data_IF_869676600564
#
_entry.id   IF_869676600564
#
_cell.length_a   1.000
_cell.length_b   1.000
_cell.length_c   1.000
_cell.angle_alpha   90.00
_cell.angle_beta   90.00
_cell.angle_gamma   90.00
#
_symmetry.space_group_name_H-M   'P 1'
#
loop_
_entity.id
_entity.type
_entity.pdbx_description
1 polymer ?
#
# COMPACT_ATOMS: atom_id res chain seq x y z
N UNK A 1 7.08 -11.48 -33.53
CA UNK A 1 7.73 -11.07 -32.43
C UNK A 1 9.14 -10.75 -32.80
N UNK A 2 9.63 -9.57 -32.99
CA UNK A 2 10.63 -8.91 -33.11
C UNK A 2 11.53 -8.69 -31.99
N UNK A 3 12.86 -9.68 -32.77
CA UNK A 3 14.46 -9.33 -31.53
C UNK A 3 14.40 -7.83 -31.41
N UNK A 4 13.88 -6.60 -32.22
CA UNK A 4 14.60 -5.01 -31.99
C UNK A 4 13.43 -5.10 -30.45
N UNK A 5 12.07 -5.55 -30.21
CA UNK A 5 11.96 -5.05 -28.92
C UNK A 5 12.47 -5.19 -27.47
N UNK A 6 13.20 -6.60 -27.74
CA UNK A 6 13.60 -7.49 -26.09
C UNK A 6 15.19 -6.45 -26.06
N UNK A 7 15.85 -5.80 -27.60
CA UNK A 7 16.90 -5.00 -27.36
C UNK A 7 16.70 -3.62 -26.92
N UNK A 8 15.84 -2.83 -27.54
CA UNK A 8 14.70 -2.05 -27.08
C UNK A 8 14.74 -1.62 -25.44
N UNK A 9 13.86 -3.02 -25.25
CA UNK A 9 13.58 -2.91 -23.60
C UNK A 9 15.13 -3.18 -22.60
N UNK A 10 16.42 -4.29 -23.01
CA UNK A 10 17.39 -4.30 -22.57
C UNK A 10 17.85 -3.00 -22.37
N UNK A 11 18.16 -1.59 -23.19
CA UNK A 11 18.88 -0.65 -23.47
C UNK A 11 18.17 0.19 -23.16
N UNK A 12 16.73 0.63 -22.72
CA UNK A 12 15.82 0.98 -21.81
C UNK A 12 15.83 0.53 -19.95
N UNK A 13 16.19 -0.46 -19.88
CA UNK A 13 16.57 -0.80 -18.62
C UNK A 13 17.78 -0.41 -18.39
N UNK A 14 18.92 -0.63 -18.86
CA UNK A 14 20.25 0.04 -18.76
C UNK A 14 20.22 0.84 -18.30
N UNK A 15 19.60 1.97 -19.19
CA UNK A 15 19.90 3.42 -18.63
C UNK A 15 19.11 4.38 -17.60
N UNK A 16 18.09 3.39 -17.22
CA UNK A 16 17.09 3.91 -16.24
C UNK A 16 17.33 3.31 -14.60
N UNK A 17 17.62 1.84 -15.17
CA UNK A 17 18.39 1.36 -13.91
C UNK A 17 19.35 1.44 -13.44
N UNK A 18 20.41 0.83 -14.58
CA UNK A 18 21.45 0.90 -14.46
C UNK A 18 22.39 -0.90 -14.55
N UNK A 19 21.27 -1.38 -14.90
CA UNK A 19 21.28 -2.56 -15.14
C UNK A 19 20.40 -3.16 -16.66
N UNK A 20 20.86 -4.17 -17.09
CA UNK A 20 20.18 -4.91 -18.20
C UNK A 20 19.44 -5.77 -17.69
N UNK A 21 17.95 -6.31 -18.03
CA UNK A 21 17.00 -7.08 -17.55
C UNK A 21 15.96 -7.05 -17.89
N UNK A 22 15.37 -8.29 -17.66
CA UNK A 22 13.71 -8.35 -18.69
C UNK A 22 12.80 -7.76 -17.78
N UNK A 23 12.59 -7.28 -16.47
CA UNK A 23 11.38 -6.14 -16.10
C UNK A 23 10.10 -6.62 -16.42
N UNK A 24 10.15 -7.83 -16.63
CA UNK A 24 8.40 -8.04 -17.29
C UNK A 24 6.93 -7.26 -16.82
N UNK A 25 6.96 -6.96 -15.67
CA UNK A 25 5.63 -6.29 -14.48
C UNK A 25 6.26 -4.76 -15.30
N UNK A 26 7.05 -4.05 -15.12
CA UNK A 26 7.58 -2.88 -14.98
C UNK A 26 7.20 -2.62 -16.43
N UNK A 27 7.72 -3.39 -18.00
CA UNK A 27 7.79 -3.15 -19.33
C UNK A 27 6.44 -3.56 -19.81
N UNK A 28 5.78 -4.63 -18.96
CA UNK A 28 4.23 -4.74 -19.25
C UNK A 28 3.31 -3.57 -19.04
N UNK A 29 3.61 -2.84 -17.56
CA UNK A 29 3.01 -1.92 -17.57
C UNK A 29 3.41 -0.05 -18.84
N UNK A 30 4.54 -0.05 -18.90
CA UNK A 30 5.36 0.92 -20.03
C UNK A 30 4.39 0.76 -21.04
N UNK A 31 4.53 -0.27 -21.81
CA UNK A 31 4.03 -0.90 -23.12
C UNK A 31 2.32 -0.51 -23.13
N UNK A 32 1.58 -0.81 -21.69
CA UNK A 32 0.41 -0.58 -21.42
C UNK A 32 -0.07 0.93 -21.73
N UNK A 33 0.83 1.61 -21.29
CA UNK A 33 1.07 3.47 -21.19
C UNK A 33 1.28 3.94 -22.82
N UNK A 34 2.26 3.39 -23.30
CA UNK A 34 2.45 3.59 -24.90
C UNK A 34 1.03 3.40 -26.00
N UNK A 35 0.55 2.43 -25.27
CA UNK A 35 -0.51 1.99 -25.93
C UNK A 35 -1.63 2.58 -25.91
N UNK A 36 -2.06 2.82 -24.86
CA UNK A 36 -3.14 3.69 -24.55
C UNK A 36 -3.17 4.92 -25.17
N UNK A 37 -2.07 5.58 -24.99
CA UNK A 37 -1.93 6.98 -25.59
C UNK A 37 -1.65 6.98 -26.88
N UNK A 38 -1.10 6.18 -27.42
CA UNK A 38 -1.41 5.48 -29.21
C UNK A 38 -2.76 5.67 -29.70
N UNK A 39 -3.31 5.05 -29.12
CA UNK A 39 -4.50 4.82 -29.57
C UNK A 39 -5.53 5.73 -29.15
N UNK A 40 -5.32 6.69 -28.47
CA UNK A 40 -6.85 7.89 -28.47
C UNK A 40 -5.41 9.14 -29.56
N UNK A 41 -4.46 8.94 -29.96
CA UNK A 41 -4.17 10.20 -30.63
C UNK A 41 -4.20 9.26 -32.15
N UNK A 42 -4.70 8.13 -32.35
CA UNK A 42 -5.17 7.63 -34.00
C UNK A 42 -6.45 8.09 -33.66
N UNK A 43 -7.34 7.85 -32.56
CA UNK A 43 -9.02 8.15 -32.48
C UNK A 43 -9.36 9.47 -32.92
N UNK A 44 -8.03 10.05 -32.77
CA UNK A 44 -8.50 11.50 -32.85
C UNK A 44 -8.19 12.49 -33.98
N UNK A 45 -7.27 11.79 -34.58
CA UNK A 45 -6.78 12.30 -36.19
C UNK A 45 -6.27 11.44 -37.10
N UNK A 46 -6.89 11.69 -37.85
CA UNK A 46 -6.71 10.58 -39.00
C UNK A 46 -5.46 10.04 -39.54
N UNK A 47 -5.06 8.82 -40.35
CA UNK A 47 -3.74 8.04 -40.28
C UNK A 47 -2.77 8.88 -40.74
N UNK A 48 -2.59 10.40 -41.27
CA UNK A 48 -1.44 10.48 -42.03
C UNK A 48 -1.03 11.15 -41.18
N UNK A 49 0.50 10.72 -41.11
CA UNK A 49 1.22 11.64 -40.64
C UNK A 49 1.58 12.12 -39.24
N UNK A 50 1.33 10.78 -38.09
CA UNK A 50 1.82 11.34 -36.82
C UNK A 50 2.96 10.30 -36.46
N UNK A 51 4.26 10.17 -35.53
CA UNK A 51 5.18 9.52 -35.04
C UNK A 51 4.98 9.18 -33.62
N UNK A 52 4.35 7.81 -33.58
CA UNK A 52 4.28 7.28 -32.82
C UNK A 52 5.28 7.85 -31.49
N UNK A 53 4.38 7.64 -30.17
CA UNK A 53 5.53 7.77 -28.91
C UNK A 53 6.93 5.84 -28.81
N UNK A 54 7.13 6.97 -28.63
CA UNK A 54 8.92 5.41 -28.52
C UNK A 54 9.21 5.73 -27.28
N UNK A 55 10.12 4.38 -26.66
CA UNK A 55 10.88 4.45 -25.90
C UNK A 55 12.13 5.30 -25.76
N UNK A 56 13.22 5.42 -27.10
CA UNK A 56 13.72 6.24 -27.38
C UNK A 56 13.32 7.96 -26.65
N UNK A 57 12.28 8.23 -27.42
CA UNK A 57 11.74 10.24 -26.76
C UNK A 57 11.53 10.19 -25.20
N UNK A 58 10.96 9.40 -24.56
CA UNK A 58 10.90 8.82 -23.26
C UNK A 58 12.22 9.16 -22.40
N UNK A 59 13.02 8.23 -23.10
CA UNK A 59 14.62 8.27 -22.31
C UNK A 59 15.34 9.47 -22.59
N UNK A 60 14.63 10.12 -23.79
CA UNK A 60 15.37 11.38 -23.86
C UNK A 60 14.82 12.91 -22.52
N UNK A 61 13.49 12.61 -22.81
CA UNK A 61 12.98 13.49 -21.84
C UNK A 61 13.35 12.91 -20.74
N UNK A 62 13.64 11.89 -20.15
CA UNK A 62 13.95 11.04 -18.39
C UNK A 62 15.53 11.91 -18.51
N UNK A 63 16.13 11.84 -19.56
CA UNK A 63 17.66 12.08 -19.53
C UNK A 63 17.66 13.47 -19.07
N UNK A 64 17.00 14.54 -19.73
CA UNK A 64 16.88 15.79 -19.32
C UNK A 64 16.27 16.05 -18.19
N UNK A 65 15.65 15.65 -17.56
CA UNK A 65 14.84 15.66 -16.30
C UNK A 65 16.07 15.42 -15.10
N UNK A 66 16.60 14.22 -15.03
CA UNK A 66 17.80 13.53 -14.73
C UNK A 66 18.70 14.46 -14.81
N UNK A 67 19.08 15.03 -15.27
CA UNK A 67 20.34 16.01 -15.73
C UNK A 67 20.11 17.40 -14.94
N UNK A 68 18.75 17.56 -14.54
CA UNK A 68 18.37 19.28 -14.06
C UNK A 68 17.01 18.60 -13.08
N UNK A 69 16.80 18.45 -11.94
CA UNK A 69 16.17 18.00 -10.80
C UNK A 69 15.52 19.52 -10.56
N UNK A 70 15.78 20.36 -10.68
CA UNK A 70 15.47 22.19 -10.22
C UNK A 70 14.59 22.05 -10.87
N UNK A 71 14.34 21.92 -12.56
CA UNK A 71 13.97 22.59 -13.56
C UNK A 71 12.24 22.19 -13.36
N UNK A 72 11.61 23.05 -13.92
CA UNK A 72 10.17 23.30 -14.02
C UNK A 72 9.68 22.48 -15.09
N UNK A 73 8.38 21.61 -14.59
CA UNK A 73 7.59 21.00 -16.27
C UNK A 73 7.72 21.83 -17.20
N UNK A 74 7.68 23.34 -17.15
CA UNK A 74 7.74 24.34 -18.24
C UNK A 74 8.84 24.08 -19.09
N UNK A 75 9.79 24.66 -18.26
CA UNK A 75 11.10 24.52 -18.84
C UNK A 75 11.97 23.45 -19.23
N UNK A 76 11.57 22.43 -18.97
CA UNK A 76 11.94 20.91 -19.15
C UNK A 76 10.89 20.66 -20.55
N UNK A 77 9.98 21.29 -20.63
CA UNK A 77 9.28 20.87 -22.37
C UNK A 77 9.86 22.01 -23.20
N UNK A 78 10.10 22.86 -22.55
CA UNK A 78 11.07 24.34 -23.81
C UNK A 78 12.18 23.50 -24.08
N UNK A 79 12.93 23.23 -22.68
CA UNK A 79 14.38 22.83 -23.59
C UNK A 79 14.07 21.60 -24.42
N UNK A 80 13.23 20.23 -24.38
CA UNK A 80 12.65 19.58 -25.49
C UNK A 80 12.57 19.91 -26.64
N UNK A 81 11.47 21.18 -26.38
CA UNK A 81 11.23 21.83 -27.45
C UNK A 81 12.07 22.51 -28.81
N UNK A 82 13.32 22.63 -28.06
CA UNK A 82 13.96 23.07 -28.93
C UNK A 82 15.21 21.93 -29.65
N UNK A 83 14.78 20.67 -29.43
CA UNK A 83 15.55 19.73 -30.10
C UNK A 83 14.65 18.98 -31.04
N UNK A 84 12.88 19.23 -30.72
CA UNK A 84 12.29 18.51 -31.25
C UNK A 84 11.86 19.21 -32.76
N UNK A 85 11.13 17.99 -33.51
CA UNK A 85 11.02 18.26 -34.75
C UNK A 85 9.53 19.12 -34.07
N UNK A 86 9.08 20.27 -35.30
CA UNK A 86 7.90 20.72 -35.07
C UNK A 86 6.42 19.84 -35.13
N UNK A 87 6.42 18.40 -35.66
CA UNK A 87 5.55 17.48 -35.82
C UNK A 87 5.46 16.94 -34.15
N UNK A 88 6.34 16.97 -33.51
CA UNK A 88 6.27 16.05 -31.98
C UNK A 88 5.85 17.34 -30.98
N UNK A 89 5.80 18.57 -31.46
CA UNK A 89 5.42 19.63 -30.32
C UNK A 89 3.96 19.08 -29.61
N UNK A 90 3.40 18.46 -29.88
CA UNK A 90 1.98 18.25 -29.32
C UNK A 90 1.91 16.80 -28.40
N UNK A 91 3.46 16.32 -28.42
CA UNK A 91 3.50 14.87 -27.59
C UNK A 91 4.36 15.65 -26.65
N UNK A 92 5.20 16.43 -26.43
CA UNK A 92 6.30 16.69 -25.60
C UNK A 92 5.73 16.46 -24.05
N UNK A 93 4.55 17.37 -23.66
CA UNK A 93 4.06 16.90 -22.18
C UNK A 93 3.79 15.60 -21.60
N UNK A 94 3.37 14.86 -22.77
CA UNK A 94 3.16 12.96 -22.38
C UNK A 94 3.95 12.82 -22.38
N UNK A 95 5.67 12.80 -23.28
CA UNK A 95 6.58 12.29 -23.32
C UNK A 95 7.48 12.95 -21.70
N UNK A 96 7.01 13.96 -21.31
CA UNK A 96 7.75 14.39 -19.92
C UNK A 96 6.97 13.54 -19.08
N UNK A 97 5.66 13.35 -19.04
CA UNK A 97 4.97 12.41 -18.31
C UNK A 97 5.26 11.32 -17.87
N UNK A 98 5.31 10.77 -18.96
CA UNK A 98 5.43 9.12 -18.93
C UNK A 98 7.21 8.89 -18.84
N UNK A 99 7.65 10.16 -18.80
CA UNK A 99 9.05 9.68 -18.22
C UNK A 99 9.25 10.36 -16.91
N UNK A 100 8.74 10.78 -16.36
CA UNK A 100 8.27 11.10 -14.59
C UNK A 100 7.88 9.76 -14.41
N UNK A 101 6.88 8.82 -15.08
CA UNK A 101 6.33 7.50 -14.96
C UNK A 101 7.36 6.68 -14.52
N UNK A 102 8.10 6.79 -15.69
CA UNK A 102 9.04 5.21 -16.14
C UNK A 102 9.86 5.61 -14.68
N UNK A 103 10.36 6.86 -14.47
CA UNK A 103 11.68 6.72 -13.20
C UNK A 103 11.39 6.52 -11.79
N UNK A 104 9.89 7.17 -11.87
CA UNK A 104 9.33 7.09 -10.52
C UNK A 104 8.56 6.33 -9.61
N UNK A 105 7.60 5.50 -11.55
CA UNK A 105 6.47 4.46 -11.02
C UNK A 105 5.54 5.63 -10.36
N UNK A 106 5.12 7.20 -10.22
CA UNK A 106 3.73 7.80 -10.15
C UNK A 106 3.38 8.63 -11.02
N UNK A 107 1.82 8.29 -10.60
CA UNK A 107 1.08 9.19 -12.30
C UNK A 107 1.63 10.44 -11.87
N UNK A 108 1.69 11.28 -12.54
CA UNK A 108 1.84 12.48 -12.60
C UNK A 108 0.90 13.46 -13.53
N UNK A 109 -0.20 12.32 -13.73
CA UNK A 109 -1.40 12.80 -14.32
C UNK A 109 -2.60 12.89 -13.83
N UNK A 110 -2.84 12.64 -12.64
CA UNK A 110 -4.13 11.94 -11.53
C UNK A 110 -4.97 13.20 -11.36
N UNK A 111 -4.59 14.96 -11.55
CA UNK A 111 -5.91 15.65 -11.52
C UNK A 111 -6.80 15.35 -13.12
N UNK A 112 -5.81 14.73 -14.41
CA UNK A 112 -6.75 14.79 -15.55
C UNK A 112 -7.86 14.30 -15.30
N UNK A 113 -7.81 12.80 -14.47
CA UNK A 113 -9.18 11.90 -14.40
C UNK A 113 -9.79 11.58 -13.38
N UNK A 114 -8.99 12.35 -11.99
CA UNK A 114 -9.96 12.44 -10.91
C UNK A 114 -10.46 13.80 -10.48
N UNK A 115 -12.36 13.82 -10.30
CA UNK A 115 -12.49 14.98 -9.68
C UNK A 115 -11.78 15.33 -8.59
N UNK A 116 -12.10 16.84 -8.57
CA UNK A 116 -11.14 17.83 -7.55
C UNK A 116 -11.39 17.12 -6.30
N UNK A 117 -12.58 16.54 -5.51
CA UNK A 117 -12.72 15.87 -4.60
C UNK A 117 -12.65 14.45 -3.93
N UNK A 118 -11.84 14.01 -5.40
CA UNK A 118 -11.80 12.60 -5.27
C UNK A 118 -10.26 11.91 -4.19
N UNK A 119 -10.72 11.12 -3.27
CA UNK A 119 -9.59 10.98 -1.97
C UNK A 119 -9.35 9.58 -2.26
N UNK A 120 -8.75 8.46 -1.83
CA UNK A 120 -8.06 7.27 -2.03
C UNK A 120 -7.65 7.47 -0.22
N UNK A 121 -8.16 6.90 0.30
CA UNK A 121 -8.02 6.76 1.72
C UNK A 121 -7.09 8.03 2.56
N UNK A 122 -7.80 9.03 2.14
CA UNK A 122 -7.48 10.28 2.66
C UNK A 122 -6.19 10.61 2.06
N UNK A 123 -5.76 10.52 1.05
CA UNK A 123 -4.76 10.78 0.24
C UNK A 123 -4.79 11.38 -1.02
N UNK A 124 -4.85 12.34 -1.95
CA UNK A 124 -5.49 12.62 -2.45
C UNK A 124 -4.09 12.61 -3.51
N UNK A 125 -4.53 12.49 -5.33
CA UNK A 125 -3.89 12.16 -6.22
C UNK A 125 -3.19 13.53 -6.66
N UNK A 126 -1.36 13.35 -7.17
CA UNK A 126 -0.72 14.30 -7.37
C UNK A 126 -0.40 14.41 -8.92
N UNK A 127 -0.68 15.79 -9.44
CA UNK A 127 -0.20 15.98 -10.69
C UNK A 127 0.87 16.71 -10.35
N UNK A 128 2.12 16.71 -11.84
CA UNK A 128 3.54 17.57 -11.41
C UNK A 128 2.86 18.92 -12.29
N UNK A 129 3.10 19.87 -11.07
CA UNK A 129 2.03 21.46 -11.87
C UNK A 129 3.39 21.82 -12.84
N UNK A 130 3.20 22.48 -14.28
CA UNK A 130 3.86 23.77 -14.65
C UNK A 130 4.90 24.57 -14.56
N UNK A 131 4.55 25.40 -13.31
CA UNK A 131 6.03 25.59 -12.84
C UNK A 131 6.64 25.30 -11.59
N UNK A 132 5.99 23.83 -11.11
CA UNK A 132 6.76 22.82 -10.31
C UNK A 132 7.84 22.48 -10.46
N UNK A 133 8.94 22.61 -9.74
CA UNK A 133 9.92 22.02 -9.72
C UNK A 133 10.01 20.05 -9.77
N UNK A 134 10.86 19.65 -10.30
CA UNK A 134 10.66 18.42 -10.59
C UNK A 134 11.04 17.84 -8.87
N UNK A 135 11.87 18.57 -8.33
CA UNK A 135 12.19 17.69 -6.76
C UNK A 135 11.13 17.93 -5.75
N UNK A 136 10.30 19.36 -6.17
CA UNK A 136 8.96 19.76 -5.03
C UNK A 136 8.30 18.70 -5.42
N UNK A 137 7.83 18.43 -7.08
CA UNK A 137 6.85 17.44 -7.44
C UNK A 137 7.27 16.13 -6.03
N UNK A 138 7.93 15.82 -6.55
CA UNK A 138 8.81 14.29 -5.72
C UNK A 138 8.23 14.87 -4.27
N UNK A 139 8.53 15.40 -3.74
CA UNK A 139 8.68 15.60 -2.70
C UNK A 139 7.15 16.09 -1.71
N UNK A 140 6.35 17.03 -2.22
CA UNK A 140 4.53 16.67 -2.25
C UNK A 140 4.22 15.10 -2.44
N UNK A 141 4.76 14.46 -3.41
CA UNK A 141 4.37 13.12 -3.99
C UNK A 141 4.63 11.94 -2.55
N UNK A 142 6.09 12.31 -2.03
CA UNK A 142 6.36 11.38 -1.13
C UNK A 142 6.51 12.25 0.48
N UNK A 143 5.59 12.74 1.14
CA UNK A 143 5.75 13.76 2.24
C UNK A 143 6.74 13.12 3.33
N UNK A 144 7.72 13.49 3.32
CA UNK A 144 8.48 12.87 5.09
C UNK A 144 7.71 13.10 6.58
N UNK A 145 7.50 12.28 6.83
CA UNK A 145 6.37 12.04 8.47
C UNK A 145 7.61 13.22 9.16
N UNK A 146 6.44 13.72 10.10
CA UNK A 146 6.93 14.61 11.10
C UNK A 146 7.97 14.36 12.17
N UNK A 147 8.52 14.85 12.73
CA UNK A 147 9.41 14.81 13.88
C UNK A 147 8.34 14.06 15.48
N UNK A 148 7.40 15.01 15.20
CA UNK A 148 6.61 14.60 16.17
C UNK A 148 5.80 13.63 16.28
N UNK A 149 5.72 12.50 15.18
CA UNK A 149 4.88 11.03 14.88
C UNK A 149 6.22 10.15 15.33
N UNK A 150 7.81 10.47 15.47
CA UNK A 150 8.79 9.26 15.52
C UNK A 150 8.40 8.23 16.95
N UNK A 151 8.20 8.87 17.63
CA UNK A 151 7.69 8.02 18.72
C UNK A 151 6.06 6.93 18.60
N UNK A 152 5.69 7.42 17.78
CA UNK A 152 4.09 6.61 17.68
C UNK A 152 4.51 5.57 16.01
N UNK A 153 5.52 5.75 15.52
CA UNK A 153 6.16 5.55 14.45
C UNK A 153 6.74 3.83 14.25
N UNK A 154 7.57 4.26 15.60
CA UNK A 154 8.82 3.28 16.56
C UNK A 154 7.84 2.27 17.28
N UNK A 155 6.98 2.97 18.00
CA UNK A 155 5.55 1.95 18.71
C UNK A 155 4.89 1.12 17.62
N UNK A 156 4.59 1.64 16.62
CA UNK A 156 4.06 1.09 15.31
C UNK A 156 4.68 -0.37 14.76
N UNK A 157 6.36 -0.05 14.62
CA UNK A 157 7.40 -0.94 13.85
C UNK A 157 7.79 -1.98 14.86
N UNK A 158 7.89 -1.32 16.47
CA UNK A 158 7.74 -2.69 17.68
C UNK A 158 6.92 -3.48 17.66
N UNK A 159 5.59 -2.74 17.22
CA UNK A 159 4.44 -4.18 17.10
C UNK A 159 4.36 -4.61 15.28
N UNK A 160 5.35 -5.35 14.61
CA UNK A 160 5.41 -5.83 13.61
C UNK A 160 4.59 -6.85 13.61
N UNK A 161 4.61 -7.61 14.50
CA UNK A 161 4.04 -9.03 15.14
C UNK A 161 2.68 -8.85 15.00
N UNK A 162 1.80 -7.60 14.95
CA UNK A 162 0.15 -7.39 14.91
C UNK A 162 0.09 -6.95 13.37
N UNK A 163 1.20 -6.52 12.92
CA UNK A 163 0.89 -5.96 11.31
C UNK A 163 0.63 -6.83 10.32
N UNK A 164 1.05 -8.32 10.51
CA UNK A 164 1.28 -8.75 9.48
C UNK A 164 -0.05 -9.30 8.59
N UNK A 165 -0.32 -9.30 7.58
CA UNK A 165 -0.94 -9.30 6.15
C UNK A 165 -2.47 -10.09 7.34
N UNK A 166 -2.15 -12.01 7.80
CA UNK A 166 -3.40 -12.21 7.78
C UNK A 166 -3.56 -11.98 9.04
N UNK A 167 -3.47 -11.20 10.11
CA UNK A 167 -4.07 -10.24 11.04
C UNK A 167 -4.38 -9.09 10.08
N UNK A 168 -4.29 -8.66 9.90
CA UNK A 168 -5.01 -7.59 9.10
C UNK A 168 -6.02 -8.43 8.28
N UNK A 169 -5.96 -9.01 7.50
CA UNK A 169 -7.28 -9.70 6.58
C UNK A 169 -7.74 -10.55 7.64
N UNK A 170 -7.90 -11.43 8.78
CA UNK A 170 -8.43 -11.53 9.52
C UNK A 170 -9.28 -11.07 10.79
N UNK A 171 -8.82 -9.88 11.33
CA UNK A 171 -8.97 -9.49 12.11
C UNK A 171 -9.51 -7.80 11.51
N UNK A 172 -9.18 -7.14 10.68
CA UNK A 172 -9.81 -5.93 10.58
C UNK A 172 -10.67 -6.00 8.77
N UNK A 173 -10.38 -7.57 8.16
CA UNK A 173 -11.57 -7.81 6.95
C UNK A 173 -10.88 -6.68 5.79
N UNK A 174 -9.64 -6.58 6.12
CA UNK A 174 -8.66 -5.85 5.19
C UNK A 174 -8.61 -6.63 4.08
N UNK A 175 -8.96 -6.30 2.86
CA UNK A 175 -8.58 -6.98 1.51
C UNK A 175 -6.98 -6.38 1.15
N UNK A 176 -6.27 -6.82 -0.15
CA UNK A 176 -4.68 -5.97 -0.27
C UNK A 176 -4.98 -5.73 -2.11
N UNK A 177 -4.51 -5.24 -2.36
CA UNK A 177 -4.77 -4.88 -3.69
C UNK A 177 -2.88 -4.39 -4.42
N UNK A 178 -2.57 -4.55 -5.07
CA UNK A 178 -1.75 -4.12 -6.33
C UNK A 178 -1.78 -2.60 -6.52
N UNK A 179 -0.74 -1.95 -6.54
CA UNK A 179 -0.43 -0.67 -7.17
C UNK A 179 0.48 -0.69 -7.97
N UNK A 180 0.56 0.16 -9.42
CA UNK A 180 1.59 0.54 -10.19
C UNK A 180 1.60 2.14 -9.88
N UNK A 181 1.43 2.62 -8.14
CA UNK A 181 1.26 4.26 -8.54
C UNK A 181 2.52 3.77 -6.94
N UNK A 182 3.46 4.20 -6.86
CA UNK A 182 4.42 4.09 -5.44
C UNK A 182 4.10 4.91 -4.74
N UNK A 183 3.30 5.92 -4.69
CA UNK A 183 2.72 7.01 -3.84
C UNK A 183 1.29 6.69 -2.81
N UNK A 184 0.92 5.27 -3.85
CA UNK A 184 -0.42 4.70 -3.25
C UNK A 184 0.04 4.02 -2.14
N UNK A 185 1.65 3.52 -1.88
CA UNK A 185 1.90 2.19 -1.49
C UNK A 185 1.31 2.52 0.60
N UNK A 186 1.06 1.35 0.95
CA UNK A 186 0.10 1.25 2.19
C UNK A 186 -1.02 2.12 2.40
N UNK A 187 -1.55 2.75 1.46
CA UNK A 187 -2.74 3.82 1.44
C UNK A 187 -3.92 2.60 1.68
N UNK A 188 -4.63 3.09 3.24
CA UNK A 188 -5.98 2.03 2.87
C UNK A 188 -7.27 2.94 2.88
N UNK A 189 -8.01 2.20 2.01
CA UNK A 189 -8.85 3.04 1.52
C UNK A 189 -10.52 2.26 2.54
N UNK A 190 -10.81 2.63 3.44
CA UNK A 190 -12.75 2.59 4.30
C UNK A 190 -13.44 2.13 3.74
N UNK A 191 -13.78 3.10 2.44
CA UNK A 191 -14.72 2.54 1.67
C UNK A 191 -14.81 1.23 1.11
N UNK A 192 -13.49 0.89 0.76
CA UNK A 192 -13.32 -0.42 0.26
C UNK A 192 -12.94 -2.17 1.46
N UNK A 193 -12.82 -0.97 2.08
CA UNK A 193 -11.95 -1.96 3.15
C UNK A 193 -10.73 -2.77 2.81
N UNK A 194 -9.73 -1.91 1.66
CA UNK A 194 -8.44 -2.33 0.33
C UNK A 194 -7.06 -1.41 1.13
N UNK A 195 -6.54 -2.12 1.38
CA UNK A 195 -5.12 -1.77 1.32
C UNK A 195 -4.15 -1.92 0.13
N UNK A 196 -3.53 -0.95 -0.55
CA UNK A 196 -2.52 -0.41 -1.67
C UNK A 196 -1.63 -0.69 -1.69
N UNK A 197 -1.08 -1.81 -1.94
CA UNK A 197 0.39 -2.41 -1.85
C UNK A 197 1.13 -2.49 -3.73
N UNK A 198 2.21 -1.14 -3.62
CA UNK A 198 3.35 -1.03 -4.42
C UNK A 198 4.22 -2.80 -4.94
N UNK A 199 3.87 -3.09 -5.82
CA UNK A 199 3.93 -4.49 -6.21
C UNK A 199 5.06 -4.42 -7.14
N UNK A 200 6.19 -3.90 -7.34
CA UNK A 200 7.15 -3.78 -8.46
C UNK A 200 7.97 -3.94 -7.72
N UNK A 201 8.19 -5.08 -6.94
CA UNK A 201 9.18 -5.31 -6.44
C UNK A 201 10.98 -5.41 -7.21
N UNK A 202 10.61 -5.71 -8.51
CA UNK A 202 12.14 -5.91 -9.39
C UNK A 202 12.58 -4.57 -9.24
N UNK A 203 11.66 -3.85 -9.29
CA UNK A 203 11.76 -1.79 -9.85
C UNK A 203 12.68 -1.29 -8.74
N UNK A 204 12.31 -1.92 -7.12
CA UNK A 204 12.47 -0.98 -6.03
C UNK A 204 13.86 -1.75 -5.67
N UNK A 205 14.45 -3.55 -6.10
CA UNK A 205 15.38 -4.05 -5.89
C UNK A 205 16.82 -3.45 -7.20
N UNK A 206 16.29 -2.90 -8.18
CA UNK A 206 17.19 -2.66 -8.99
C UNK A 206 17.63 -0.96 -9.05
N UNK A 207 17.19 -0.40 -8.56
CA UNK A 207 17.30 0.98 -8.45
C UNK A 207 17.99 0.84 -6.59
N UNK A 208 17.91 -0.21 -6.24
CA UNK A 208 18.99 -0.45 -4.55
C UNK A 208 20.10 -0.85 -5.15
N UNK A 209 20.63 -1.69 -5.75
CA UNK A 209 21.73 -2.06 -6.31
C UNK A 209 22.62 -1.03 -6.87
N UNK A 210 21.96 -0.28 -7.50
CA UNK A 210 22.47 1.13 -8.27
C UNK A 210 22.89 1.90 -7.53
N UNK A 211 22.50 1.98 -6.32
CA UNK A 211 23.12 2.41 -4.79
C UNK A 211 24.15 2.18 -4.03
N UNK A 212 24.08 0.93 -3.79
CA UNK A 212 25.05 0.12 -4.08
C UNK A 212 26.42 -0.28 -4.44
N UNK A 213 26.54 -0.35 -5.52
CA UNK A 213 27.60 0.38 -6.39
C UNK A 213 28.51 1.55 -6.26
N UNK A 214 28.04 2.07 -5.71
CA UNK A 214 28.40 3.69 -5.15
C UNK A 214 28.74 3.81 -3.85
N UNK A 215 28.59 2.96 -3.05
CA UNK A 215 28.83 2.76 -1.45
C UNK A 215 28.38 4.40 -0.53
N UNK A 216 27.14 4.29 -1.19
CA UNK A 216 26.34 5.87 -0.71
C UNK A 216 25.88 5.68 0.72
N UNK A 217 25.22 6.81 1.42
CA UNK A 217 24.36 6.28 2.67
C UNK A 217 23.42 6.60 1.98
N UNK A 218 22.12 5.90 3.45
CA UNK A 218 20.78 5.38 3.42
C UNK A 218 19.97 6.97 3.13
N UNK A 219 20.52 8.11 4.07
CA UNK A 219 20.59 9.51 4.13
C UNK A 219 20.74 10.57 3.39
N UNK A 220 20.33 10.19 2.16
CA UNK A 220 20.71 11.46 1.26
C UNK A 220 19.47 11.94 0.80
N UNK A 221 19.40 13.35 0.39
CA UNK A 221 18.64 14.20 0.38
C UNK A 221 17.19 13.57 -1.29
N UNK A 222 16.29 14.31 -0.98
CA UNK A 222 15.54 14.01 -2.57
C UNK A 222 16.21 14.40 -3.76
N UNK A 223 16.45 15.91 -3.69
CA UNK A 223 17.46 16.30 -4.90
C UNK A 223 18.81 15.56 -5.26
N UNK A 224 19.46 14.71 -4.09
CA UNK A 224 20.82 14.42 -4.53
C UNK A 224 20.42 12.74 -4.93
N UNK A 225 19.40 12.40 -4.72
CA UNK A 225 18.89 11.08 -5.17
C UNK A 225 18.65 11.39 -6.64
N UNK A 226 17.58 12.24 -6.59
CA UNK A 226 17.40 12.75 -8.22
C UNK A 226 18.06 12.73 -8.95
N UNK A 227 19.19 14.11 -8.68
CA UNK A 227 20.61 13.95 -9.92
C UNK A 227 20.80 12.62 -9.69
N UNK A 228 20.96 11.34 -9.21
CA UNK A 228 21.52 10.18 -9.88
C UNK A 228 20.73 9.70 -10.93
N UNK A 229 19.43 9.96 -10.65
CA UNK A 229 18.46 9.12 -12.06
C UNK A 229 17.73 8.51 -11.06
N UNK A 230 17.61 8.34 -9.77
CA UNK A 230 17.01 7.03 -8.16
C UNK A 230 16.36 7.52 -7.49
N UNK A 231 15.45 6.82 -7.34
CA UNK A 231 14.25 7.38 -5.93
C UNK A 231 15.37 7.30 -5.05
N UNK A 232 15.21 7.90 -3.60
CA UNK A 232 15.55 7.92 -2.47
C UNK A 232 15.85 6.61 -2.13
N UNK A 233 16.94 5.98 -1.80
CA UNK A 233 17.34 4.85 -1.12
C UNK A 233 16.27 4.38 -0.01
N UNK A 234 16.10 5.72 1.09
CA UNK A 234 15.65 5.11 2.52
C UNK A 234 13.79 4.76 1.77
N UNK A 235 13.19 5.46 0.50
CA UNK A 235 11.82 5.00 0.15
C UNK A 235 11.60 3.83 -0.35
N UNK A 236 12.49 3.35 -1.08
CA UNK A 236 12.57 2.13 -1.59
C UNK A 236 12.56 0.96 -0.53
N UNK A 237 13.68 1.25 0.53
CA UNK A 237 13.86 -0.02 2.08
C UNK A 237 12.42 0.50 2.47
N UNK A 238 12.21 1.71 2.86
CA UNK A 238 10.63 1.28 3.57
C UNK A 238 9.40 0.68 2.75
N UNK A 239 9.49 1.03 1.44
CA UNK A 239 8.54 0.31 0.60
C UNK A 239 8.68 -1.69 0.70
N UNK A 240 10.29 -1.64 0.69
CA UNK A 240 11.11 -3.26 0.47
C UNK A 240 10.35 -3.97 1.75
N UNK A 241 10.77 -3.38 3.07
CA UNK A 241 10.40 -3.66 4.11
C UNK A 241 9.43 -4.00 4.84
N UNK A 242 8.24 -2.72 4.29
CA UNK A 242 6.86 -2.89 5.10
C UNK A 242 6.35 -4.06 3.90
N UNK A 243 6.66 -4.26 3.10
CA UNK A 243 5.92 -5.71 1.49
C UNK A 243 6.74 -6.86 2.56
N UNK A 244 7.69 -7.42 2.40
CA UNK A 244 8.70 -8.10 2.77
C UNK A 244 8.95 -8.39 4.31
N UNK A 245 9.31 -7.48 5.45
CA UNK A 245 9.16 -8.32 6.71
C UNK A 245 7.92 -7.96 8.05
N UNK A 246 7.61 -6.68 7.04
CA UNK A 246 5.83 -6.22 8.21
C UNK A 246 4.79 -7.08 7.71
N UNK A 247 4.58 -7.01 6.23
CA UNK A 247 2.92 -7.71 5.79
C UNK A 247 3.24 -9.15 5.02
N UNK A 248 4.43 -9.17 4.79
CA UNK A 248 4.41 -10.69 4.00
C UNK A 248 5.55 -11.19 4.49
N UNK A 249 6.20 -11.39 6.02
CA UNK A 249 7.05 -11.95 6.16
C UNK A 249 7.26 -13.47 5.75
N UNK A 250 8.48 -13.87 5.45
CA UNK A 250 8.79 -15.22 5.03
C UNK A 250 8.68 -16.54 5.94
N UNK A 251 8.69 -16.22 7.21
CA UNK A 251 8.60 -17.11 8.22
C UNK A 251 6.85 -17.49 8.78
N UNK A 252 5.72 -16.17 8.21
CA UNK A 252 4.74 -16.61 7.91
C UNK A 252 3.92 -17.09 6.92
N UNK A 253 3.91 -18.58 7.27
CA UNK A 253 3.09 -19.19 6.21
C UNK A 253 1.88 -18.53 5.64
N UNK A 254 0.99 -18.00 6.58
CA UNK A 254 -0.32 -17.41 6.42
C UNK A 254 -0.05 -16.14 5.69
N UNK A 255 0.63 -15.40 6.10
CA UNK A 255 0.55 -14.21 5.36
C UNK A 255 1.16 -14.83 3.61
N UNK A 256 2.22 -15.55 3.93
CA UNK A 256 2.98 -16.05 2.38
C UNK A 256 1.75 -16.30 1.58
N UNK A 257 0.48 -17.34 2.04
CA UNK A 257 -0.13 -17.91 1.55
C UNK A 257 -1.38 -16.49 0.79
N UNK A 258 -1.21 -15.47 1.44
CA UNK A 258 -2.27 -13.93 0.91
C UNK A 258 -1.28 -13.64 -0.24
N UNK A 259 0.18 -13.65 -0.01
CA UNK A 259 0.58 -13.40 -1.27
C UNK A 259 0.67 -14.25 -2.13
N UNK A 260 0.64 -15.44 -1.96
CA UNK A 260 0.66 -16.37 -3.58
C UNK A 260 -0.46 -16.17 -3.82
N UNK A 261 -1.80 -15.94 -3.63
CA UNK A 261 -3.07 -15.40 -4.13
C UNK A 261 -3.10 -14.28 -4.67
N UNK A 262 -2.27 -13.19 -4.21
CA UNK A 262 -2.44 -12.08 -5.08
C UNK A 262 -1.58 -12.25 -6.20
N UNK A 263 -0.20 -12.93 -6.28
CA UNK A 263 0.66 -13.32 -7.65
C UNK A 263 -0.30 -14.09 -8.60
N UNK A 264 -0.85 -15.51 -7.93
CA UNK A 264 -1.44 -15.74 -9.43
C UNK A 264 -2.88 -15.38 -9.48
N UNK A 265 -3.58 -14.72 -8.82
CA UNK A 265 -4.68 -13.93 -9.54
C UNK A 265 -4.56 -13.25 -10.85
N UNK A 266 -5.48 -13.79 -11.53
CA UNK A 266 -5.19 -13.37 -12.99
C UNK A 266 -5.84 -11.82 -13.48
N UNK A 267 -6.05 -11.05 -12.10
CA UNK A 267 -6.60 -9.79 -12.63
C UNK A 267 -5.61 -8.65 -11.29
N UNK A 268 -4.45 -9.08 -10.52
CA UNK A 268 -3.48 -7.95 -10.29
C UNK A 268 -2.31 -8.07 -10.48
N UNK A 269 -1.91 -9.16 -11.29
CA UNK A 269 -0.61 -8.81 -12.09
C UNK A 269 0.35 -8.47 -10.60
N UNK A 270 0.17 -9.20 -10.08
CA UNK A 270 1.37 -8.95 -9.04
C UNK A 270 2.44 -9.26 -9.08
N UNK A 271 3.84 -8.26 -8.90
CA UNK A 271 5.34 -8.82 -9.44
C UNK A 271 5.58 -10.03 -8.10
N UNK A 272 5.72 -11.53 -9.06
CA UNK A 272 6.81 -12.61 -7.90
C UNK A 272 8.06 -12.39 -7.33
N UNK A 273 8.98 -11.06 -7.40
CA UNK A 273 9.91 -10.82 -7.27
C UNK A 273 9.45 -10.25 -5.79
N UNK A 274 7.84 -10.40 -5.36
CA UNK A 274 7.30 -9.52 -4.21
C UNK A 274 8.12 -10.77 -2.90
N UNK A 275 8.16 -12.08 -3.37
CA UNK A 275 7.84 -13.63 -2.58
C UNK A 275 9.59 -13.60 -2.36
N UNK A 276 10.42 -12.98 -3.60
CA UNK A 276 11.88 -13.42 -2.89
C UNK A 276 12.28 -12.06 -1.85
N UNK A 277 12.38 -12.33 -0.73
CA UNK A 277 13.19 -12.09 0.42
C UNK A 277 14.69 -11.91 -0.01
N UNK A 278 15.08 -10.75 -0.18
CA UNK A 278 16.63 -10.65 -0.26
C UNK A 278 16.99 -9.82 1.16
N UNK A 279 15.45 -8.82 1.61
CA UNK A 279 16.02 -8.43 3.05
C UNK A 279 16.87 -7.73 3.12
N UNK A 280 17.48 -7.46 3.98
CA UNK A 280 18.74 -6.77 3.71
C UNK A 280 19.93 -6.57 2.98
N UNK A 281 20.38 -7.84 2.56
CA UNK A 281 21.32 -8.47 1.87
C UNK A 281 22.17 -7.21 1.21
N UNK A 282 21.21 -6.13 0.20
CA UNK A 282 21.70 -5.36 -0.12
C UNK A 282 22.60 -3.90 0.17
N UNK A 283 21.95 -4.28 1.92
CA UNK A 283 22.35 -2.77 2.83
C UNK A 283 23.69 -3.66 3.57
N UNK A 284 23.58 -4.80 3.85
CA UNK A 284 24.47 -5.96 4.35
C UNK A 284 23.83 -5.38 5.80
N UNK A 285 23.21 -4.99 6.62
CA UNK A 285 22.46 -4.79 7.75
C UNK A 285 21.50 -3.74 7.77
N UNK A 286 20.08 -3.46 8.14
CA UNK A 286 19.36 -1.96 7.99
C UNK A 286 20.14 -1.41 9.41
N UNK A 287 21.06 -0.58 9.32
CA UNK A 287 21.44 0.55 10.11
C UNK A 287 20.46 0.41 11.05
N UNK A 288 21.50 0.81 12.22
CA UNK A 288 20.92 0.83 13.83
C UNK A 288 19.96 2.10 13.80
N UNK A 289 19.95 2.94 13.04
CA UNK A 289 19.47 4.13 12.66
C UNK A 289 17.92 3.88 11.49
N UNK A 290 17.96 2.63 10.91
CA UNK A 290 15.99 2.57 10.09
C UNK A 290 15.20 3.29 10.65
N UNK A 291 14.84 4.20 10.54
CA UNK A 291 13.42 4.93 10.68
C UNK A 291 13.06 4.68 9.43
N UNK A 292 10.93 4.72 9.62
CA UNK A 292 10.41 5.10 8.81
C UNK A 292 10.28 6.36 8.65
N UNK A 293 10.58 7.05 7.04
CA UNK A 293 10.55 8.78 7.48
C UNK A 293 9.14 8.73 6.51
N UNK A 294 9.54 7.87 5.50
CA UNK A 294 7.55 8.03 4.45
C UNK A 294 6.42 7.33 4.32
N UNK A 295 6.96 6.38 5.25
CA UNK A 295 5.59 5.21 5.32
C UNK A 295 5.32 5.09 6.38
N UNK A 296 5.86 5.98 7.77
CA UNK A 296 5.85 5.85 8.88
C UNK A 296 4.19 5.83 9.57
N UNK A 297 3.54 7.17 8.99
CA UNK A 297 2.37 7.82 9.52
C UNK A 297 1.21 6.81 8.83
N UNK A 298 1.37 6.11 7.36
CA UNK A 298 0.48 5.31 6.85
C UNK A 298 0.43 3.80 7.72
N UNK A 299 1.57 3.42 8.58
CA UNK A 299 1.71 2.87 9.17
C UNK A 299 1.46 2.27 10.53
N UNK A 300 1.44 3.85 11.24
CA UNK A 300 0.71 4.32 12.80
C UNK A 300 -0.45 3.71 12.27
N UNK A 301 -0.78 4.41 11.37
CA UNK A 301 -2.65 4.92 11.08
C UNK A 301 -3.08 2.94 11.09
N UNK A 302 -2.66 2.64 10.57
CA UNK A 302 -2.95 0.53 10.03
C UNK A 302 -2.59 0.08 11.60
N UNK A 303 -1.95 0.54 12.45
CA UNK A 303 -1.69 -0.17 13.99
C UNK A 303 -2.66 0.53 14.82
N UNK A 304 -3.17 2.03 14.74
CA UNK A 304 -4.34 2.24 14.95
C UNK A 304 -5.82 2.05 15.09
N UNK A 305 -6.00 1.51 13.60
CA UNK A 305 -6.67 0.25 13.16
C UNK A 305 -7.06 -0.69 13.94
N UNK A 306 -5.44 -1.48 14.19
CA UNK A 306 -5.34 -2.89 15.07
C UNK A 306 -5.71 -2.47 16.09
N UNK A 307 -5.41 -1.06 16.96
CA UNK A 307 -5.88 -1.22 18.45
C UNK A 307 -7.43 -0.61 18.65
N UNK A 308 -8.24 0.05 17.78
CA UNK A 308 -9.22 0.69 17.77
C UNK A 308 -10.38 -0.27 17.86
N UNK A 309 -10.35 -1.24 17.36
CA UNK A 309 -11.13 -2.61 17.03
C UNK A 309 -12.13 -2.83 17.51
N UNK A 310 -13.58 -2.95 17.00
CA UNK A 310 -15.19 -3.71 17.83
C UNK A 310 -14.64 -4.70 18.11
N UNK A 311 -15.16 -5.26 19.15
CA UNK A 311 -15.36 -6.92 19.91
C UNK A 311 -15.89 -7.73 18.37
N UNK A 312 -15.34 -8.95 18.14
CA UNK A 312 -15.90 -10.21 17.24
C UNK A 312 -16.63 -10.59 18.05
N UNK A 313 -16.22 -11.25 19.01
CA UNK A 313 -17.40 -12.02 19.86
C UNK A 313 -18.93 -11.28 20.29
N UNK A 314 -20.10 -12.31 19.83
CA UNK A 314 -21.70 -11.80 20.44
C UNK A 314 -20.96 -12.11 22.24
N UNK A 315 -20.27 -12.35 22.67
CA UNK A 315 -19.73 -12.66 23.98
C UNK A 315 -18.98 -11.31 24.17
N UNK A 316 -17.70 -11.06 24.13
CA UNK A 316 -17.28 -9.57 23.96
C UNK A 316 -18.21 -8.18 23.71
N UNK A 317 -18.76 -8.47 22.87
CA UNK A 317 -19.66 -7.21 22.00
C UNK A 317 -21.15 -7.51 23.44
N UNK A 318 -21.24 -8.72 24.14
CA UNK A 318 -22.18 -8.63 25.20
C UNK A 318 -21.35 -8.49 26.61
N UNK A 319 -20.01 -8.10 26.80
CA UNK A 319 -18.96 -7.99 27.86
C UNK A 319 -19.01 -6.36 28.01
N UNK A 320 -18.81 -5.88 26.43
CA UNK A 320 -18.65 -4.49 26.56
C UNK A 320 -19.84 -3.86 26.50
N UNK A 321 -21.22 -4.08 26.22
CA UNK A 321 -22.22 -4.01 26.56
C UNK A 321 -22.66 -3.65 27.60
N UNK A 322 -22.54 -5.07 29.11
CA UNK A 322 -22.00 -4.83 30.16
C UNK A 322 -21.51 -3.90 31.10
N UNK A 323 -20.63 -3.33 30.41
CA UNK A 323 -19.45 -2.89 30.86
C UNK A 323 -19.96 -1.23 30.64
N UNK A 324 -20.92 -0.53 30.05
CA UNK A 324 -21.58 0.41 29.80
C UNK A 324 -22.33 1.16 31.10
N UNK A 325 -21.92 2.28 31.56
CA UNK A 325 -22.95 3.10 32.44
C UNK A 325 -23.98 3.09 32.42
N UNK A 326 -24.65 3.41 31.27
CA UNK A 326 -25.66 3.66 31.10
C UNK A 326 -26.80 2.02 31.17
N UNK A 327 -26.15 1.07 31.35
CA UNK A 327 -27.03 -0.50 30.98
C UNK A 327 -26.84 -1.57 32.22
N UNK A 328 -26.35 -0.29 33.26
CA UNK A 328 -26.25 -0.98 34.40
C UNK A 328 -27.33 -1.53 35.15
N UNK A 329 -28.62 -0.71 35.47
CA UNK A 329 -29.99 -0.65 35.80
C UNK A 329 -30.43 -1.38 34.81
N UNK A 330 -30.63 -2.02 33.57
CA UNK A 330 -31.53 -2.99 33.17
C UNK A 330 -30.60 -4.61 33.48
N UNK A 331 -28.95 -4.66 33.98
CA UNK A 331 -28.54 -5.62 34.11
C UNK A 331 -29.61 -5.83 35.83
N UNK A 332 -29.55 -5.02 36.63
CA UNK A 332 -30.05 -5.53 37.67
C UNK A 332 -31.36 -5.92 37.99
N UNK A 333 -31.89 -5.31 36.90
CA UNK A 333 -33.68 -5.27 36.89
C UNK A 333 -33.36 -6.76 35.95
N UNK A 334 -32.79 -7.30 35.58
CA UNK A 334 -32.66 -9.04 34.57
C UNK A 334 -32.31 -9.85 35.77
N UNK A 335 -31.27 -9.62 36.85
CA UNK A 335 -30.53 -10.38 37.53
C UNK A 335 -32.17 -10.14 38.87
N UNK A 336 -32.59 -9.22 38.72
CA UNK A 336 -34.01 -9.27 39.68
C UNK A 336 -35.33 -10.59 39.37
N UNK A 337 -35.03 -10.03 38.20
CA UNK A 337 -36.14 -10.96 37.38
C UNK A 337 -35.99 -12.43 37.69
N UNK A 338 -34.80 -13.11 37.17
CA UNK A 338 -33.80 -14.34 37.25
C UNK A 338 -34.44 -14.57 39.01
N UNK A 339 -33.57 -13.72 39.80
CA UNK A 339 -34.05 -13.91 40.98
C UNK A 339 -35.74 -14.67 41.74
N UNK A 340 -36.53 -13.42 40.99
CA UNK A 340 -38.04 -14.22 41.18
C UNK A 340 -38.70 -15.35 40.66
N UNK A 341 -37.94 -15.89 39.62
CA UNK A 341 -38.61 -16.84 39.04
C UNK A 341 -37.69 -17.87 39.47
N UNK A 342 -36.84 -17.87 40.26
CA UNK A 342 -35.96 -18.85 41.19
C UNK A 342 -36.65 -19.43 42.00
N UNK A 343 -36.56 -18.19 42.83
CA UNK A 343 -37.74 -17.91 44.39
C UNK A 343 -38.81 -18.99 43.92
N UNK A 344 -39.64 -18.57 42.71
CA UNK A 344 -40.67 -18.94 42.72
C UNK A 344 -41.12 -20.69 42.77
N UNK A 345 -40.23 -21.00 41.33
CA UNK A 345 -39.68 -22.39 41.74
C UNK A 345 -38.84 -23.40 42.75
N UNK A 346 -38.13 -22.36 43.17
CA UNK A 346 -38.02 -23.15 44.50
C UNK A 346 -39.19 -23.35 45.60
N UNK A 347 -40.05 -22.05 45.76
CA UNK A 347 -41.34 -22.53 46.45
C UNK A 347 -42.32 -23.14 46.05
N UNK A 348 -42.73 -23.88 44.87
CA UNK A 348 -43.01 -25.23 43.77
C UNK A 348 -42.61 -26.18 44.27
N UNK A 349 -41.38 -26.46 44.09
CA UNK A 349 -40.38 -27.30 44.37
C UNK A 349 -41.07 -27.95 46.25
N UNK A 350 -40.27 -26.89 47.20
CA UNK A 350 -40.90 -27.10 48.86
C UNK A 350 -41.83 -27.30 48.94
N UNK A 351 -43.09 -27.20 48.26
CA UNK A 351 -44.67 -27.43 48.34
C UNK A 351 -44.88 -28.72 48.00
N UNK A 352 -44.50 -29.39 46.83
CA UNK A 352 -44.43 -30.61 46.55
C UNK A 352 -43.71 -31.39 47.35
N UNK A 353 -42.19 -30.94 47.93
CA UNK A 353 -41.65 -31.53 48.74
C UNK A 353 -42.46 -32.01 49.92
N UNK A 354 -43.41 -31.01 50.67
CA UNK A 354 -43.74 -31.21 51.61
C UNK A 354 -45.26 -32.05 51.60
N UNK A 355 -45.64 -31.83 50.26
CA UNK A 355 -47.02 -32.81 49.88
C UNK A 355 -46.60 -34.10 50.11
N UNK A 356 -45.18 -34.53 49.19
CA UNK A 356 -44.96 -36.08 49.32
C UNK A 356 -44.72 -36.49 50.60
N UNK A 357 -43.77 -35.66 51.69
CA UNK A 357 -44.04 -36.35 52.83
C UNK A 357 -44.76 -36.33 53.69
N UNK A 358 -46.31 -35.53 53.72
CA UNK A 358 -48.05 -35.54 54.36
C UNK A 358 -47.97 -36.76 53.63
N UNK A 359 -48.09 -37.04 52.27
CA UNK A 359 -48.36 -38.30 51.49
C UNK A 359 -47.96 -39.38 52.53
N UNK A 360 -46.90 -39.67 52.54
CA UNK A 360 -45.78 -40.69 53.00
C UNK A 360 -46.09 -40.80 54.41
N UNK A 361 -46.50 -39.97 55.19
CA UNK A 361 -46.88 -40.15 56.48
C UNK A 361 -48.15 -40.60 57.12
N UNK A 362 -49.22 -40.29 55.98
CA UNK A 362 -50.59 -40.95 55.86
C UNK A 362 -50.83 -42.06 55.46
N UNK A 363 -49.98 -42.42 54.38
CA UNK A 363 -49.43 -43.94 53.90
C UNK A 363 -48.30 -44.45 53.98
N UNK A 364 -48.10 -44.67 55.49
CA UNK A 364 -46.37 -45.60 55.57
C UNK A 364 -46.50 -46.93 55.07
N UNK A 365 -45.63 -46.92 53.99
CA UNK A 365 -45.80 -48.56 53.58
C UNK A 365 -45.02 -49.64 54.43
N UNK A 366 -45.75 -50.18 54.62
CA UNK A 366 -45.39 -51.59 56.04
C UNK A 366 -43.94 -51.98 55.23
N UNK A 367 -43.02 -52.52 56.35
CA UNK A 367 -42.05 -52.76 55.94
C UNK A 367 -41.83 -54.15 55.72
N UNK A 368 -41.84 -54.90 54.80
CA UNK A 368 -41.56 -56.01 53.83
C UNK A 368 -41.05 -56.56 54.80
#
# INVERSE_FOLDING_TARGET
MTRSSSQERSETASQLFGKAGAFPFFFALFDDFLSQENDVALSLTGPNMQEQLSYKSILHAAGIIKDNPDMTKEEVIQKLRATAAPSCMSKLEKNVNLAVQAMLMVDCTANHWHATDFTLGNHRPISWLSQEKYVDFFERSFPAGHQSSLNKIQAAIEDKASMKAWKLQKRLGISFRGTNNLAEHLLFDPRRNCLYLFHHAEFLKAHLERYQSHDRPLEMTALESLNLGTVPAQLLVETLHSLQSLLFPPIDQKSAAILDRLMTKRNENFDCECAEYEGYKIFQEPPESFQYVYWGERLVHLQELLKTRPPRNRLERWLKWQSSEGNALFVALLALLISICVGAVSVGIGAVQVWIAWMAWKHPVAPG
#
